data_IF_900248468189
#
_entry.id   IF_900248468189
#
_cell.length_a   1.000
_cell.length_b   1.000
_cell.length_c   1.000
_cell.angle_alpha   90.00
_cell.angle_beta   90.00
_cell.angle_gamma   90.00
#
_symmetry.space_group_name_H-M   'P 1'
#
loop_
_entity.id
_entity.type
_entity.pdbx_description
1 polymer ?
#
# COMPACT_ATOMS: atom_id res chain seq x y z
N UNK A 1 -19.84 -12.87 2.04
CA UNK A 1 -19.95 -11.86 2.95
C UNK A 1 -19.96 -12.33 4.13
N UNK A 2 -19.32 -11.98 5.63
CA UNK A 2 -19.45 -12.83 6.66
C UNK A 2 -17.79 -12.91 7.13
N UNK A 3 -16.95 -12.13 6.84
CA UNK A 3 -15.58 -12.75 7.86
C UNK A 3 -14.90 -11.74 7.82
N UNK A 4 -15.54 -10.29 7.17
CA UNK A 4 -14.71 -9.01 7.72
C UNK A 4 -14.59 -8.38 8.92
N UNK A 5 -15.43 -9.07 9.48
CA UNK A 5 -15.51 -8.00 10.55
C UNK A 5 -14.64 -8.41 12.09
N UNK A 6 -14.18 -9.67 12.46
CA UNK A 6 -13.85 -10.75 13.35
C UNK A 6 -12.62 -10.10 14.09
N UNK A 7 -11.75 -9.37 13.34
CA UNK A 7 -10.62 -8.60 13.98
C UNK A 7 -10.02 -7.41 14.00
N UNK A 8 -11.26 -6.74 13.63
CA UNK A 8 -11.35 -5.48 13.92
C UNK A 8 -12.17 -5.08 15.21
N UNK A 9 -12.38 -5.89 16.29
CA UNK A 9 -13.37 -5.88 17.10
C UNK A 9 -12.93 -5.90 18.45
N UNK A 10 -11.56 -5.19 18.82
CA UNK A 10 -11.68 -4.71 20.25
C UNK A 10 -11.06 -3.25 20.87
N UNK A 11 -11.26 -2.54 19.66
CA UNK A 11 -11.26 -0.95 19.55
C UNK A 11 -11.81 -0.21 18.66
N UNK A 12 -12.96 0.63 18.69
CA UNK A 12 -13.74 1.30 18.13
C UNK A 12 -12.44 2.72 17.23
N UNK A 13 -12.14 3.03 18.12
CA UNK A 13 -11.22 4.26 17.77
C UNK A 13 -10.87 3.69 16.54
N UNK A 14 -10.00 1.94 16.70
CA UNK A 14 -8.87 1.77 15.92
C UNK A 14 -9.83 1.34 14.47
N UNK A 15 -10.93 1.02 14.77
CA UNK A 15 -11.87 0.68 13.24
C UNK A 15 -11.62 2.18 12.54
N UNK A 16 -12.40 2.89 13.10
CA UNK A 16 -12.54 3.90 12.40
C UNK A 16 -11.00 4.50 11.93
N UNK A 17 -9.64 4.56 12.25
CA UNK A 17 -8.48 4.42 11.38
C UNK A 17 -8.72 3.96 10.46
N UNK A 18 -9.19 2.56 10.34
CA UNK A 18 -9.01 1.14 9.34
C UNK A 18 -10.38 2.02 8.20
N UNK A 19 -11.46 2.14 8.29
CA UNK A 19 -12.58 2.74 7.79
C UNK A 19 -12.45 4.25 6.85
N UNK A 20 -11.69 5.20 7.51
CA UNK A 20 -12.09 6.33 6.77
C UNK A 20 -10.71 6.96 5.96
N UNK A 21 -9.75 5.62 5.77
CA UNK A 21 -8.66 6.10 4.90
C UNK A 21 -8.24 5.43 3.57
N UNK A 22 -9.81 4.90 2.86
CA UNK A 22 -8.80 4.42 1.30
C UNK A 22 -8.63 5.50 0.58
N UNK A 23 -9.91 6.80 0.33
CA UNK A 23 -9.63 8.26 -0.28
C UNK A 23 -8.57 9.14 -0.40
N UNK A 24 -7.93 9.30 1.43
CA UNK A 24 -7.20 9.98 1.51
C UNK A 24 -5.76 9.51 1.30
N UNK A 25 -5.90 7.66 1.49
CA UNK A 25 -4.95 7.39 0.99
C UNK A 25 -4.18 7.97 -0.57
N UNK A 26 -5.15 7.55 -1.43
CA UNK A 26 -5.30 7.45 -2.60
C UNK A 26 -4.85 8.46 -3.33
N UNK A 27 -5.46 9.53 -2.89
CA UNK A 27 -5.15 11.04 -2.61
C UNK A 27 -3.57 11.60 -2.66
N UNK A 28 -3.10 11.05 -1.61
CA UNK A 28 -1.58 10.95 -0.93
C UNK A 28 -0.86 10.26 -2.43
N UNK A 29 -1.02 8.73 -2.55
CA UNK A 29 -0.07 7.77 -3.40
C UNK A 29 -0.22 9.19 -5.10
N UNK A 30 -1.07 9.47 -5.61
CA UNK A 30 -1.18 10.00 -6.90
C UNK A 30 -0.21 11.37 -6.77
N UNK A 31 -0.28 12.11 -5.40
CA UNK A 31 0.85 13.05 -5.46
C UNK A 31 2.01 12.16 -5.10
N UNK A 32 2.53 11.24 -4.71
CA UNK A 32 3.57 11.00 -5.10
C UNK A 32 3.85 10.51 -6.47
N UNK A 33 2.72 9.91 -6.96
CA UNK A 33 3.38 9.53 -8.05
C UNK A 33 3.58 10.51 -9.23
N UNK A 34 2.56 11.68 -8.88
CA UNK A 34 3.18 12.78 -9.73
C UNK A 34 4.23 13.46 -9.61
N UNK A 35 4.45 13.40 -8.97
CA UNK A 35 5.99 13.91 -8.44
C UNK A 35 7.15 12.86 -8.94
N UNK A 36 6.81 11.35 -9.25
CA UNK A 36 8.07 10.66 -9.81
C UNK A 36 7.99 10.93 -10.74
N UNK A 37 6.47 10.97 -11.88
CA UNK A 37 6.65 11.42 -12.96
C UNK A 37 7.55 13.02 -13.33
N UNK A 38 7.19 14.10 -12.45
CA UNK A 38 8.05 15.24 -12.66
C UNK A 38 9.43 14.95 -12.78
N UNK A 39 9.87 13.93 -11.91
CA UNK A 39 11.67 13.67 -11.86
C UNK A 39 12.01 12.84 -12.90
N UNK A 40 11.39 12.54 -13.82
CA UNK A 40 11.44 10.95 -14.95
C UNK A 40 11.78 10.03 -14.16
N UNK A 41 11.90 9.46 -12.92
CA UNK A 41 11.41 8.14 -11.93
C UNK A 41 10.89 7.26 -12.09
N UNK A 42 10.01 7.18 -13.19
CA UNK A 42 9.11 6.66 -13.47
C UNK A 42 9.88 5.75 -14.69
N UNK A 43 9.42 4.12 -14.73
CA UNK A 43 9.72 3.39 -16.02
C UNK A 43 9.12 4.00 -17.07
N UNK A 44 9.82 3.58 -18.82
CA UNK A 44 9.33 4.66 -19.78
C UNK A 44 7.83 4.39 -20.03
N UNK A 45 7.39 2.68 -19.70
CA UNK A 45 5.76 2.99 -19.82
C UNK A 45 4.73 2.55 -18.89
N UNK A 46 5.39 3.57 -17.11
CA UNK A 46 4.03 3.97 -16.30
C UNK A 46 3.82 4.71 -16.50
N UNK A 47 2.98 5.24 -16.69
CA UNK A 47 1.42 6.59 -16.01
C UNK A 47 1.81 6.75 -14.94
N UNK A 48 1.56 7.98 -14.40
CA UNK A 48 1.61 8.44 -12.82
C UNK A 48 0.10 7.79 -12.21
N UNK A 49 -0.71 7.53 -13.12
CA UNK A 49 -2.24 7.01 -12.71
C UNK A 49 -1.88 5.88 -12.27
N UNK A 50 -1.05 4.97 -13.14
CA UNK A 50 -0.89 3.62 -12.61
C UNK A 50 0.35 3.95 -11.65
N UNK A 51 1.26 4.55 -11.94
CA UNK A 51 2.10 3.95 -10.28
C UNK A 51 1.19 4.24 -9.30
N UNK A 52 -0.01 5.24 -9.08
CA UNK A 52 -0.63 5.72 -7.86
C UNK A 52 -1.32 4.70 -7.75
N UNK A 53 -2.29 3.81 -8.56
CA UNK A 53 -2.98 2.39 -8.54
C UNK A 53 -2.08 1.34 -7.71
N UNK A 54 -0.68 0.93 -7.96
CA UNK A 54 0.27 -0.05 -7.74
C UNK A 54 0.79 0.26 -6.35
N UNK A 55 1.17 2.17 -6.20
CA UNK A 55 1.47 2.33 -4.57
C UNK A 55 0.56 2.00 -3.49
N UNK A 56 -0.94 2.50 -4.25
CA UNK A 56 -1.97 2.22 -3.17
C UNK A 56 -1.80 0.67 -3.34
N UNK A 57 -2.39 -0.39 -3.80
CA UNK A 57 -1.91 -1.78 -3.82
C UNK A 57 -0.53 -2.21 -2.38
N UNK A 58 0.47 -1.95 -2.68
CA UNK A 58 1.40 -2.31 -1.80
C UNK A 58 1.85 -1.82 -0.75
N UNK A 59 1.35 -0.39 -0.69
CA UNK A 59 1.32 0.32 0.37
C UNK A 59 -0.12 -0.03 1.74
N UNK A 60 -0.78 -0.95 1.54
CA UNK A 60 -2.51 -0.93 1.77
C UNK A 60 -1.46 -1.80 3.21
N UNK A 61 -1.76 -1.49 4.65
CA UNK A 61 -1.87 -1.94 5.79
C UNK A 61 -2.44 -3.53 5.65
N UNK A 62 -3.15 -3.37 5.06
CA UNK A 62 -3.73 -5.43 4.73
C UNK A 62 -2.57 -6.18 4.44
N UNK A 63 -1.83 -5.54 3.21
CA UNK A 63 -0.82 -6.32 2.99
C UNK A 63 0.38 -6.63 4.13
N UNK A 64 0.55 -5.82 4.96
CA UNK A 64 1.56 -6.09 6.02
C UNK A 64 0.69 -6.82 6.81
N UNK A 65 -0.34 -6.62 7.31
CA UNK A 65 -1.28 -7.88 8.04
C UNK A 65 -0.88 -9.55 7.65
N UNK A 66 -1.49 -9.52 6.38
CA UNK A 66 -1.23 -10.35 5.64
C UNK A 66 -0.05 -11.48 5.68
N UNK A 67 0.60 -10.67 5.39
CA UNK A 67 2.17 -11.31 5.32
C UNK A 67 3.22 -11.17 6.01
N UNK A 68 3.34 -10.51 7.36
CA UNK A 68 3.97 -10.35 8.31
C UNK A 68 3.36 -11.18 9.72
N UNK A 69 1.77 -10.66 9.89
CA UNK A 69 0.92 -11.16 10.82
C UNK A 69 0.69 -12.53 10.86
N UNK A 70 -0.14 -12.64 9.64
CA UNK A 70 -0.91 -13.69 9.45
C UNK A 70 0.33 -15.11 8.74
N UNK A 71 1.21 -14.81 7.87
CA UNK A 71 2.27 -15.59 7.02
C UNK A 71 3.03 -15.35 7.56
N UNK A 72 4.02 -15.18 9.13
CA UNK A 72 4.59 -14.82 9.77
C UNK A 72 5.70 -14.75 9.04
N UNK A 73 6.16 -13.73 7.70
CA UNK A 73 6.90 -13.20 7.23
C UNK A 73 7.92 -12.31 8.58
N UNK A 74 9.13 -12.05 8.36
CA UNK A 74 10.07 -10.97 9.26
C UNK A 74 9.74 -10.21 8.71
N UNK A 75 9.71 -8.91 9.42
CA UNK A 75 9.66 -7.22 8.97
C UNK A 75 10.83 -7.25 8.20
N UNK A 76 11.83 -7.42 8.13
CA UNK A 76 12.57 -7.80 7.72
C UNK A 76 12.88 -7.86 5.77
N UNK A 77 11.95 -9.60 5.69
CA UNK A 77 11.65 -10.19 4.60
C UNK A 77 10.55 -9.28 3.65
N UNK A 78 9.64 -8.82 4.63
CA UNK A 78 8.93 -7.90 4.18
C UNK A 78 9.57 -6.57 3.42
N UNK A 79 10.15 -6.30 4.38
CA UNK A 79 11.25 -4.66 3.43
C UNK A 79 11.59 -4.37 2.02
N UNK A 80 12.12 -5.91 2.44
CA UNK A 80 13.12 -6.52 1.52
C UNK A 80 12.09 -6.99 -0.33
N UNK A 81 11.11 -7.67 0.25
CA UNK A 81 9.98 -7.91 -1.12
C UNK A 81 9.22 -6.58 -1.33
N UNK A 82 8.63 -5.80 -0.30
CA UNK A 82 8.41 -4.46 -0.54
C UNK A 82 8.93 -3.28 -1.70
N UNK A 83 10.47 -3.88 -1.05
CA UNK A 83 11.30 -2.24 -2.05
C UNK A 83 11.88 -3.36 -3.44
N UNK A 84 12.07 -4.40 -3.61
CA UNK A 84 11.67 -5.15 -4.83
C UNK A 84 10.11 -5.00 -5.81
N UNK A 85 9.37 -5.81 -5.09
CA UNK A 85 7.81 -4.76 -5.88
C UNK A 85 7.54 -3.62 -6.17
N UNK A 86 8.16 -2.57 -5.62
CA UNK A 86 8.03 -0.70 -5.69
C UNK A 86 8.81 -0.67 -7.17
N UNK A 87 10.39 -1.81 -6.85
CA UNK A 87 11.54 -0.84 -7.04
C UNK A 87 11.14 -1.45 -8.61
N UNK A 88 10.56 -2.75 -8.94
CA UNK A 88 10.06 -3.40 -10.60
C UNK A 88 9.22 -2.18 -11.08
N UNK A 89 8.20 -1.64 -10.77
CA UNK A 89 7.49 -0.38 -10.98
C UNK A 89 8.06 0.70 -11.04
N UNK A 90 8.88 1.27 -10.48
CA UNK A 90 9.58 2.48 -10.54
C UNK A 90 11.08 2.65 -11.12
N UNK A 91 11.43 1.54 -11.76
CA UNK A 91 12.62 1.66 -12.67
C UNK A 91 12.77 0.57 -13.47
#
# INVERSE_FOLDING_TARGET
MEIARGAASSDPAIAGIYEQRPRARLTNEKAIAKRLAELRALPALTSAETAADLLWLYTAPETYRMLVIERKWSPNRYRTWFRAAVGTILA
#
